data_IF_579430714741
#
_entry.id   IF_579430714741
#
_cell.length_a   1.000
_cell.length_b   1.000
_cell.length_c   1.000
_cell.angle_alpha   90.00
_cell.angle_beta   90.00
_cell.angle_gamma   90.00
#
_symmetry.space_group_name_H-M   'P 1'
#
loop_
_entity.id
_entity.type
_entity.pdbx_description
1 polymer ?
#
# COMPACT_ATOMS: atom_id res chain seq x y z
N UNK A 1 45.08 -5.38 13.66
CA UNK A 1 43.48 -6.06 13.12
C UNK A 1 42.79 -4.64 13.82
N UNK A 2 42.43 -3.75 12.93
CA UNK A 2 41.18 -2.62 14.01
C UNK A 2 40.00 -3.04 13.49
N UNK A 3 39.22 -3.00 15.29
CA UNK A 3 37.60 -3.35 15.38
C UNK A 3 37.55 -1.52 14.87
N UNK A 4 37.04 -1.00 13.89
CA UNK A 4 35.72 0.09 13.61
C UNK A 4 34.83 -0.52 13.93
N UNK A 5 34.18 0.43 15.12
CA UNK A 5 32.28 0.06 15.24
C UNK A 5 31.53 0.52 14.18
N UNK A 6 32.06 1.82 13.23
CA UNK A 6 31.02 2.37 12.33
C UNK A 6 30.51 1.36 10.94
N UNK A 7 31.35 -0.08 11.16
CA UNK A 7 30.78 -0.77 9.81
C UNK A 7 29.52 -1.59 10.08
N UNK A 8 29.13 -1.31 10.51
CA UNK A 8 27.96 -1.62 11.25
C UNK A 8 26.49 -0.73 10.56
N UNK A 9 27.25 -0.57 9.19
CA UNK A 9 26.07 0.10 7.96
C UNK A 9 25.10 -0.86 7.56
N UNK A 10 24.15 -1.12 8.37
CA UNK A 10 23.06 -1.87 7.53
C UNK A 10 23.16 -1.04 6.24
N UNK A 11 23.16 -2.24 5.55
CA UNK A 11 23.22 -1.64 3.74
C UNK A 11 21.43 -1.21 3.77
N UNK A 12 21.78 0.35 4.31
CA UNK A 12 20.49 1.02 4.18
C UNK A 12 19.68 1.12 2.48
N UNK A 13 19.48 -0.90 2.39
CA UNK A 13 18.95 -0.86 0.92
C UNK A 13 17.56 -0.21 0.65
N UNK A 14 17.49 1.04 0.15
CA UNK A 14 16.59 1.21 -0.34
C UNK A 14 15.31 0.81 -0.68
N UNK A 15 14.36 1.14 0.27
CA UNK A 15 12.50 0.58 -0.06
C UNK A 15 12.28 0.32 -1.62
N UNK A 16 12.70 -1.36 -1.79
CA UNK A 16 12.12 -1.56 -2.91
C UNK A 16 10.21 -2.12 -2.81
N UNK A 17 10.10 -2.47 -4.40
CA UNK A 17 8.98 -3.12 -4.26
C UNK A 17 9.33 -4.39 -4.87
N UNK A 18 8.89 -5.18 -4.24
CA UNK A 18 9.49 -7.06 -4.80
C UNK A 18 9.24 -6.79 -6.07
N UNK A 19 7.86 -6.84 -6.51
CA UNK A 19 7.51 -6.66 -7.71
C UNK A 19 7.68 -5.92 -9.14
N UNK A 20 8.00 -4.81 -8.64
CA UNK A 20 8.68 -3.79 -9.83
C UNK A 20 10.16 -3.59 -9.70
N UNK A 21 11.32 -3.56 -8.63
CA UNK A 21 12.27 -3.22 -8.92
C UNK A 21 13.18 -3.54 -9.72
N UNK A 22 12.95 -4.26 -10.29
CA UNK A 22 14.00 -5.16 -10.94
C UNK A 22 13.23 -4.11 -12.92
N UNK A 23 12.16 -3.40 -13.04
CA UNK A 23 12.13 -3.08 -14.20
C UNK A 23 11.91 -1.89 -14.28
N UNK A 24 12.00 -0.74 -12.87
CA UNK A 24 12.14 0.55 -12.79
C UNK A 24 13.76 0.86 -13.08
N UNK A 25 13.64 2.53 -13.53
CA UNK A 25 14.30 2.88 -14.29
C UNK A 25 15.20 3.52 -13.14
N UNK A 26 16.66 3.75 -12.70
CA UNK A 26 17.22 4.48 -11.48
C UNK A 26 16.47 5.66 -10.82
N UNK A 27 15.90 6.37 -11.68
CA UNK A 27 15.42 8.04 -11.40
C UNK A 27 13.66 7.72 -10.74
N UNK A 28 12.84 6.65 -11.32
CA UNK A 28 12.03 6.32 -10.40
C UNK A 28 12.04 5.40 -9.41
N UNK A 29 13.37 4.66 -9.41
CA UNK A 29 14.06 4.00 -8.15
C UNK A 29 13.62 5.27 -6.66
N UNK A 30 14.74 6.24 -7.62
CA UNK A 30 15.02 7.57 -6.20
C UNK A 30 13.73 8.29 -6.14
N UNK A 31 12.44 8.64 -6.88
CA UNK A 31 11.04 9.21 -6.58
C UNK A 31 10.70 8.15 -5.50
N UNK A 32 10.67 6.78 -5.84
CA UNK A 32 9.71 6.01 -5.16
C UNK A 32 9.93 6.20 -3.19
N UNK A 33 11.55 6.08 -3.76
CA UNK A 33 12.56 6.13 -1.96
C UNK A 33 11.79 7.58 -1.60
N UNK A 34 12.22 8.18 -2.73
CA UNK A 34 11.80 10.28 -1.88
C UNK A 34 10.69 10.28 -0.84
N UNK A 35 9.49 9.21 -1.64
CA UNK A 35 8.22 9.12 -1.40
C UNK A 35 7.49 8.11 0.11
N UNK A 36 8.99 7.50 0.17
CA UNK A 36 8.61 6.52 1.28
C UNK A 36 8.66 6.81 2.69
N UNK A 37 8.20 7.13 3.73
CA UNK A 37 8.13 7.36 4.75
C UNK A 37 9.13 6.24 5.75
N UNK A 38 10.05 6.88 6.33
CA UNK A 38 11.21 6.10 6.78
C UNK A 38 10.87 5.93 8.61
N UNK A 39 10.73 4.27 8.76
CA UNK A 39 10.43 4.50 10.18
C UNK A 39 8.60 3.92 10.30
N UNK A 40 8.49 3.16 11.22
CA UNK A 40 7.23 2.14 11.57
C UNK A 40 5.85 3.24 11.88
N UNK A 41 6.35 4.37 12.50
CA UNK A 41 5.02 5.07 13.13
C UNK A 41 5.02 6.10 11.47
N UNK A 42 5.99 6.63 11.29
CA UNK A 42 5.89 6.93 9.71
C UNK A 42 5.13 6.43 8.57
N UNK A 43 5.21 5.26 8.39
CA UNK A 43 4.49 3.88 7.53
C UNK A 43 2.77 4.63 8.14
N UNK A 44 2.73 4.32 9.51
CA UNK A 44 1.48 3.85 10.07
C UNK A 44 0.73 5.22 9.94
N UNK A 45 1.28 6.38 10.03
CA UNK A 45 0.37 7.60 9.63
C UNK A 45 0.20 7.90 8.63
N UNK A 46 1.32 7.80 7.21
CA UNK A 46 0.71 7.94 5.74
C UNK A 46 -0.31 6.48 5.74
N UNK A 47 -0.24 5.61 6.28
CA UNK A 47 -1.30 4.56 5.70
C UNK A 47 -2.81 5.48 6.65
N UNK A 48 -2.72 6.04 7.85
CA UNK A 48 -3.67 6.43 8.30
C UNK A 48 -4.29 7.49 7.10
N UNK A 49 -3.65 8.46 6.77
CA UNK A 49 -3.73 9.82 6.13
C UNK A 49 -4.62 9.08 4.78
N UNK A 50 -3.98 8.06 4.27
CA UNK A 50 -4.04 7.54 2.84
C UNK A 50 -5.35 6.79 2.70
N UNK A 51 -6.32 6.37 4.14
CA UNK A 51 -7.44 6.02 4.30
C UNK A 51 -8.10 6.47 4.91
N UNK A 52 -8.17 7.64 5.31
CA UNK A 52 -8.52 8.81 5.52
C UNK A 52 -9.67 8.46 7.38
N UNK A 53 -8.14 8.16 8.17
CA UNK A 53 -8.23 7.56 9.19
C UNK A 53 -9.22 6.25 9.42
N UNK A 54 -9.32 5.58 8.46
CA UNK A 54 -10.60 4.73 8.67
C UNK A 54 -10.01 3.15 9.39
N UNK A 55 -9.89 3.27 10.81
CA UNK A 55 -9.18 2.25 11.64
C UNK A 55 -9.31 0.88 10.97
N UNK A 56 -11.04 0.73 10.81
CA UNK A 56 -11.68 -0.59 10.54
C UNK A 56 -11.10 -1.18 9.03
N UNK A 57 -10.97 -0.13 8.38
CA UNK A 57 -9.96 -0.76 6.70
C UNK A 57 -8.72 -1.03 6.81
N UNK A 58 -8.46 -0.12 7.66
CA UNK A 58 -6.54 -0.48 7.78
C UNK A 58 -6.28 -1.31 7.93
N UNK A 59 -7.26 -1.85 9.25
CA UNK A 59 -7.01 -2.96 10.11
C UNK A 59 -7.02 -4.06 9.40
N UNK A 60 -8.14 -4.48 8.51
CA UNK A 60 -8.39 -5.87 7.25
C UNK A 60 -7.28 -5.46 6.70
N UNK A 61 -7.17 -4.10 5.63
CA UNK A 61 -5.79 -4.42 4.82
C UNK A 61 -4.64 -4.67 5.49
N UNK A 62 -4.28 -4.50 6.53
CA UNK A 62 -2.74 -5.20 7.28
C UNK A 62 -2.99 -6.35 7.67
N UNK A 63 -4.37 -7.15 7.72
CA UNK A 63 -4.81 -8.35 8.52
C UNK A 63 -4.40 -8.21 9.92
N UNK A 64 -5.07 -7.33 10.70
CA UNK A 64 -4.71 -6.87 12.01
C UNK A 64 -5.87 -6.71 12.96
N UNK A 65 -6.18 -6.00 14.04
CA UNK A 65 -7.11 -5.98 14.59
C UNK A 65 -6.85 -4.11 14.93
N UNK A 66 -8.03 -3.66 14.86
CA UNK A 66 -7.77 -2.10 15.08
C UNK A 66 -7.54 -1.09 16.55
N UNK A 67 -7.59 -2.48 17.34
CA UNK A 67 -7.31 -2.22 18.86
C UNK A 67 -5.20 -2.23 18.20
N UNK A 68 -5.07 -3.20 17.86
CA UNK A 68 -3.69 -3.02 17.01
C UNK A 68 -3.15 -1.57 16.62
N UNK A 69 -3.93 -1.43 15.82
CA UNK A 69 -3.40 -0.02 14.97
C UNK A 69 -3.33 0.83 15.47
N UNK A 70 -4.61 1.23 16.53
CA UNK A 70 -4.51 2.37 17.46
C UNK A 70 -3.46 2.72 18.45
N UNK A 71 -2.91 0.92 18.82
CA UNK A 71 -1.81 1.23 19.79
C UNK A 71 -0.84 1.71 19.14
N UNK A 72 -0.70 1.14 17.62
CA UNK A 72 0.58 1.62 17.17
C UNK A 72 0.66 2.82 17.09
N UNK A 73 -0.45 3.86 16.35
CA UNK A 73 -0.61 4.85 16.05
C UNK A 73 -0.65 5.73 17.39
N UNK A 74 -1.02 5.74 18.46
CA UNK A 74 -0.37 6.32 19.63
C UNK A 74 0.89 5.76 20.18
N UNK A 75 1.97 5.69 19.30
CA UNK A 75 3.17 5.33 20.08
C UNK A 75 3.57 4.22 20.80
N UNK A 76 2.65 3.36 21.16
CA UNK A 76 2.96 2.15 21.49
C UNK A 76 4.52 2.04 21.64
N UNK A 77 4.64 0.97 23.04
CA UNK A 77 5.80 0.83 23.54
C UNK A 77 6.43 -0.37 23.00
N UNK A 78 5.65 -1.21 22.89
CA UNK A 78 5.85 -2.83 22.32
C UNK A 78 6.12 -2.48 20.14
N UNK A 79 6.82 -2.88 19.91
CA UNK A 79 7.56 -2.96 18.50
C UNK A 79 6.55 -3.92 17.57
N UNK A 80 5.63 -3.73 16.61
CA UNK A 80 4.93 -4.23 15.64
C UNK A 80 5.40 -5.52 15.20
N UNK A 81 5.37 -6.50 15.60
CA UNK A 81 5.36 -7.94 14.91
C UNK A 81 5.58 -8.12 13.66
N UNK A 82 6.65 -9.14 13.54
CA UNK A 82 7.21 -9.62 11.81
C UNK A 82 6.53 -9.22 10.82
N UNK A 83 5.39 -10.03 11.38
CA UNK A 83 3.79 -9.68 9.99
C UNK A 83 3.54 -8.48 9.78
N UNK A 84 3.20 -8.03 11.22
CA UNK A 84 2.71 -6.53 10.64
C UNK A 84 3.44 -5.72 10.23
N UNK A 85 5.15 -5.16 10.88
CA UNK A 85 6.29 -4.84 9.87
C UNK A 85 6.07 -5.18 8.19
N UNK A 86 5.94 -6.42 7.82
CA UNK A 86 6.08 -6.78 6.71
C UNK A 86 4.44 -6.61 5.91
N UNK A 87 3.59 -6.54 6.37
CA UNK A 87 2.32 -5.77 6.02
C UNK A 87 2.19 -3.96 5.76
N UNK A 88 3.09 -3.32 6.98
CA UNK A 88 3.14 -1.95 6.74
C UNK A 88 3.72 -1.63 5.68
N UNK A 89 5.32 -2.35 5.22
CA UNK A 89 5.88 -2.03 4.64
C UNK A 89 5.50 -2.14 3.14
N UNK A 90 4.77 -3.52 3.10
CA UNK A 90 4.62 -3.87 2.10
C UNK A 90 3.14 -2.88 1.22
N UNK A 91 2.42 -2.40 1.84
CA UNK A 91 1.08 -1.80 1.57
C UNK A 91 1.63 -0.33 1.21
N UNK A 92 2.76 0.14 2.32
CA UNK A 92 3.13 1.35 1.95
C UNK A 92 4.04 1.52 0.55
N UNK A 93 4.48 0.56 0.22
CA UNK A 93 5.34 0.03 -1.57
C UNK A 93 3.99 0.00 -2.62
N UNK A 94 2.99 -0.63 -2.29
CA UNK A 94 2.07 -0.45 -3.33
C UNK A 94 1.68 0.59 -3.80
N UNK A 95 1.37 1.92 -2.85
CA UNK A 95 1.05 2.77 -2.60
C UNK A 95 1.82 4.19 -3.67
N UNK A 96 2.97 4.05 -3.31
CA UNK A 96 4.18 4.68 -3.39
C UNK A 96 5.20 4.23 -4.87
N UNK A 97 4.89 3.21 -5.17
CA UNK A 97 5.70 2.63 -6.10
C UNK A 97 4.82 2.84 -7.43
N UNK A 98 5.37 3.58 -8.68
CA UNK A 98 5.24 3.88 -9.68
C UNK A 98 4.49 2.64 -10.68
N UNK A 99 5.34 1.65 -10.34
CA UNK A 99 4.37 0.42 -11.07
C UNK A 99 3.32 -0.39 -10.21
N UNK A 100 2.96 -0.51 -8.93
CA UNK A 100 2.04 -0.60 -8.21
C UNK A 100 0.73 0.40 -8.64
N UNK A 101 1.12 1.72 -8.86
CA UNK A 101 0.63 2.86 -9.01
C UNK A 101 -0.19 2.37 -10.72
N UNK A 102 0.58 2.29 -11.50
CA UNK A 102 0.11 2.24 -12.96
C UNK A 102 -0.91 0.72 -13.18
N UNK A 103 -0.18 -0.12 -12.35
CA UNK A 103 -0.96 -0.97 -12.23
C UNK A 103 -2.63 -1.00 -12.14
N UNK A 104 -2.67 -0.18 -10.68
CA UNK A 104 -4.06 -0.09 -9.98
C UNK A 104 -4.54 0.52 -10.85
N UNK A 105 -4.00 1.90 -11.50
CA UNK A 105 -5.04 2.60 -12.60
C UNK A 105 -5.63 1.80 -13.57
N UNK A 106 -4.93 0.76 -14.13
CA UNK A 106 -5.28 -0.60 -15.54
C UNK A 106 -6.17 -1.39 -14.73
N UNK A 107 -6.22 -1.46 -13.38
CA UNK A 107 -7.29 -2.40 -13.01
C UNK A 107 -8.68 -1.94 -12.63
N UNK A 108 -8.68 -0.90 -12.23
CA UNK A 108 -9.39 0.61 -12.14
C UNK A 108 -10.08 0.76 -13.50
N UNK A 109 -9.26 1.15 -14.08
CA UNK A 109 -10.03 1.10 -15.86
C UNK A 109 -10.43 0.43 -16.28
N UNK A 110 -9.73 -1.06 -16.27
CA UNK A 110 -11.07 -2.74 -16.28
C UNK A 110 -12.03 -2.51 -15.78
N UNK A 111 -11.72 -2.02 -14.54
CA UNK A 111 -13.49 -2.40 -13.15
C UNK A 111 -14.38 -1.39 -14.33
N UNK A 112 -14.16 -0.49 -14.32
CA UNK A 112 -14.83 1.10 -14.77
C UNK A 112 -15.76 0.21 -15.75
N UNK A 113 -14.82 -0.04 -17.06
CA UNK A 113 -15.23 -0.53 -18.25
C UNK A 113 -16.14 -1.60 -17.88
N UNK A 114 -15.81 -2.78 -16.90
CA UNK A 114 -16.84 -4.23 -16.47
C UNK A 114 -17.55 -3.26 -15.99
N UNK A 115 -18.35 -2.41 -15.10
CA UNK A 115 -19.54 -1.96 -14.25
C UNK A 115 -20.25 -1.05 -15.79
N UNK A 116 -19.85 0.05 -16.40
CA UNK A 116 -20.34 -0.03 -17.49
C UNK A 116 -21.04 -0.83 -18.45
N UNK A 117 -20.78 -1.94 -18.70
CA UNK A 117 -21.38 -3.38 -19.50
C UNK A 117 -21.99 -3.69 -18.53
N UNK A 118 -22.08 -3.75 -17.66
CA UNK A 118 -22.93 -4.59 -16.16
C UNK A 118 -24.18 -3.74 -16.25
N UNK A 119 -23.90 -2.19 -16.04
CA UNK A 119 -25.22 -1.53 -16.06
C UNK A 119 -25.99 -1.42 -17.77
N UNK A 120 -25.24 -1.76 -18.59
CA UNK A 120 -26.07 -1.43 -20.15
C UNK A 120 -26.63 -2.96 -19.76
N UNK A 121 -25.86 -3.86 -19.51
CA UNK A 121 -27.03 -5.00 -19.76
C UNK A 121 -28.43 -5.10 -18.60
N UNK A 122 -28.24 -4.31 -17.41
CA UNK A 122 -29.22 -4.13 -16.59
C UNK A 122 -30.68 -3.49 -17.00
N UNK A 123 -30.00 -2.54 -17.64
CA UNK A 123 -30.97 -1.41 -18.35
C UNK A 123 -31.54 -2.30 -19.63
N UNK A 124 -30.89 -3.05 -20.16
CA UNK A 124 -31.88 -3.64 -21.60
C UNK A 124 -32.37 -4.52 -20.62
N UNK A 125 -32.19 -5.43 -20.02
CA UNK A 125 -33.36 -7.00 -19.12
C UNK A 125 -34.83 -5.96 -18.78
N UNK A 126 -34.09 -4.71 -18.08
CA UNK A 126 -35.57 -3.85 -17.95
C UNK A 126 -36.44 -3.06 -18.48
N UNK A 127 -35.73 -2.91 -19.68
CA UNK A 127 -36.52 -2.67 -20.74
C UNK A 127 -37.47 -3.77 -21.34
N UNK A 128 -36.97 -4.91 -21.36
CA UNK A 128 -37.78 -5.74 -21.61
C UNK A 128 -38.85 -6.34 -20.88
N UNK A 129 -39.03 -6.17 -19.59
CA UNK A 129 -40.17 -6.81 -18.60
C UNK A 129 -40.93 -5.43 -18.61
N UNK A 130 -40.98 -3.93 -18.85
CA UNK A 130 -41.71 -3.31 -19.21
C UNK A 130 -42.69 -3.12 -20.62
N UNK A 131 -42.59 -3.60 -21.34
CA UNK A 131 -43.43 -3.73 -22.42
C UNK A 131 -44.16 -4.78 -22.46
N UNK A 132 -44.85 -5.49 -21.64
CA UNK A 132 -46.11 -6.33 -21.51
C UNK A 132 -46.69 -5.41 -20.83
#
# INVERSE_FOLDING_TARGET
MNNNPLDRVRKNKAPHCERHHAHLTPERRAEAAAWFPVGRQAQMAFLLVRYDNNVPVLAAVLGTSGRAVCRYARGGLLPPGPRLRRALRRRVLDLVCPGCLADRAVEEARQAERDVRRAARRSARGRDRSGR
#
